data_IF_652899571164
#
_entry.id   IF_652899571164
#
_cell.length_a   1.000
_cell.length_b   1.000
_cell.length_c   1.000
_cell.angle_alpha   90.00
_cell.angle_beta   90.00
_cell.angle_gamma   90.00
#
_symmetry.space_group_name_H-M   'P 1'
#
loop_
_entity.id
_entity.type
_entity.pdbx_description
1 polymer ?
#
# COMPACT_ATOMS: atom_id res chain seq x y z
N UNK A 1 -27.74 -33.74 19.43
CA UNK A 1 -27.99 -32.16 19.21
C UNK A 1 -29.01 -32.56 17.41
N UNK A 2 -29.63 -31.70 17.57
CA UNK A 2 -31.07 -32.15 16.18
C UNK A 2 -30.64 -31.14 15.22
N UNK A 3 -31.44 -31.45 14.50
CA UNK A 3 -31.09 -30.88 12.44
C UNK A 3 -31.03 -29.59 12.48
N UNK A 4 -31.79 -28.57 13.67
CA UNK A 4 -32.41 -27.44 13.49
C UNK A 4 -30.45 -26.53 13.79
N UNK A 5 -30.23 -27.13 15.36
CA UNK A 5 -29.12 -26.89 15.66
C UNK A 5 -27.57 -27.16 15.02
N UNK A 6 -27.73 -28.32 14.31
CA UNK A 6 -26.64 -28.44 13.37
C UNK A 6 -26.33 -27.63 12.25
N UNK A 7 -27.51 -27.54 11.16
CA UNK A 7 -27.95 -26.07 10.60
C UNK A 7 -27.60 -24.82 10.85
N UNK A 8 -27.81 -24.32 11.79
CA UNK A 8 -27.73 -23.05 12.47
C UNK A 8 -25.88 -22.95 13.07
N UNK A 9 -25.50 -23.91 13.57
CA UNK A 9 -23.82 -24.02 13.57
C UNK A 9 -23.23 -24.36 12.53
N UNK A 10 -23.13 -24.69 10.91
CA UNK A 10 -22.96 -25.05 10.03
C UNK A 10 -22.33 -26.59 10.10
N UNK A 11 -22.74 -27.06 10.86
CA UNK A 11 -22.09 -28.46 10.51
C UNK A 11 -22.87 -29.51 9.71
N UNK A 12 -23.03 -29.61 8.87
CA UNK A 12 -23.22 -30.28 7.24
C UNK A 12 -22.89 -31.17 7.64
N UNK A 13 -22.10 -32.03 8.00
CA UNK A 13 -21.54 -33.09 7.79
C UNK A 13 -22.34 -34.46 8.83
N UNK A 14 -23.07 -35.46 7.75
CA UNK A 14 -24.06 -36.17 8.21
C UNK A 14 -22.98 -37.56 9.02
N UNK A 15 -22.24 -37.21 8.57
CA UNK A 15 -20.87 -38.62 9.27
C UNK A 15 -20.34 -37.75 10.78
N UNK A 16 -20.64 -36.94 11.22
CA UNK A 16 -20.90 -36.89 12.67
C UNK A 16 -21.64 -36.75 13.16
N UNK A 17 -21.42 -37.90 14.36
CA UNK A 17 -22.78 -37.87 15.54
C UNK A 17 -21.97 -37.19 16.23
N UNK A 18 -23.17 -37.07 17.67
CA UNK A 18 -23.26 -36.29 18.69
C UNK A 18 -23.59 -36.96 19.90
N UNK A 19 -22.89 -37.18 21.07
CA UNK A 19 -23.31 -37.48 22.12
C UNK A 19 -24.57 -36.46 22.62
N UNK A 20 -25.50 -36.96 23.49
CA UNK A 20 -25.95 -36.32 24.69
C UNK A 20 -25.26 -34.85 25.02
N UNK A 21 -24.28 -35.38 25.70
CA UNK A 21 -23.47 -33.93 26.19
C UNK A 21 -22.55 -33.72 25.38
N UNK A 22 -23.21 -33.03 23.87
CA UNK A 22 -21.99 -32.58 23.36
C UNK A 22 -21.62 -31.13 23.09
N UNK A 23 -21.79 -30.49 24.22
CA UNK A 23 -22.01 -28.57 23.89
C UNK A 23 -20.95 -28.81 25.53
N UNK A 24 -19.73 -28.19 25.42
CA UNK A 24 -18.86 -28.04 26.40
C UNK A 24 -18.44 -26.49 27.08
N UNK A 25 -18.16 -26.16 28.12
CA UNK A 25 -17.64 -25.01 28.21
C UNK A 25 -16.46 -25.14 28.91
N UNK A 26 -15.49 -24.17 28.87
CA UNK A 26 -14.26 -23.89 29.68
C UNK A 26 -13.92 -23.00 29.86
N UNK A 27 -13.91 -22.22 30.89
CA UNK A 27 -13.06 -20.57 31.35
C UNK A 27 -11.64 -20.76 31.29
N UNK A 28 -10.69 -20.45 30.92
CA UNK A 28 -9.60 -19.99 31.07
C UNK A 28 -9.39 -18.35 30.62
N UNK A 29 -8.24 -17.51 31.79
CA UNK A 29 -8.27 -16.37 32.12
C UNK A 29 -9.55 -15.51 31.67
N UNK A 30 -10.99 -15.41 32.09
CA UNK A 30 -12.10 -14.62 31.81
C UNK A 30 -12.38 -14.87 30.50
N UNK A 31 -11.80 -15.92 29.60
CA UNK A 31 -12.26 -15.96 28.16
C UNK A 31 -13.17 -17.81 28.57
N UNK A 32 -14.36 -17.65 27.72
CA UNK A 32 -15.11 -18.52 27.53
C UNK A 32 -15.22 -19.67 26.06
N UNK A 33 -14.27 -20.62 26.51
CA UNK A 33 -14.06 -21.41 25.27
C UNK A 33 -15.42 -22.43 24.85
N UNK A 34 -15.85 -22.32 24.00
CA UNK A 34 -17.43 -23.73 23.21
C UNK A 34 -16.31 -24.77 23.09
N UNK A 35 -16.71 -25.85 23.39
CA UNK A 35 -16.51 -27.35 22.51
C UNK A 35 -17.56 -27.94 22.34
N UNK A 36 -17.84 -28.53 20.76
CA UNK A 36 -18.71 -29.37 20.64
C UNK A 36 -18.01 -30.50 20.22
N UNK A 37 -18.42 -31.50 21.28
CA UNK A 37 -17.86 -33.08 20.53
C UNK A 37 -18.66 -34.00 19.81
N UNK A 38 -18.02 -34.59 19.03
CA UNK A 38 -18.63 -35.48 17.80
C UNK A 38 -17.57 -36.44 17.76
N UNK A 39 -18.31 -37.48 16.99
CA UNK A 39 -17.40 -38.74 16.29
C UNK A 39 -17.18 -38.69 14.84
N UNK A 40 -16.52 -38.70 14.27
CA UNK A 40 -17.00 -38.66 12.54
C UNK A 40 -15.95 -40.44 12.13
N UNK A 41 -17.16 -40.71 11.37
CA UNK A 41 -17.04 -42.39 11.03
C UNK A 41 -18.18 -42.23 9.73
N UNK A 42 -17.27 -42.78 9.02
CA UNK A 42 -18.01 -43.80 7.61
C UNK A 42 -17.41 -45.21 7.45
N UNK A 43 -17.86 -45.67 6.04
CA UNK A 43 -17.27 -46.57 5.43
C UNK A 43 -16.69 -46.05 4.46
N UNK A 44 -15.07 -46.23 4.35
CA UNK A 44 -14.54 -45.76 3.14
C UNK A 44 -15.03 -46.42 2.09
N UNK A 45 -15.12 -45.85 0.82
CA UNK A 45 -15.44 -46.25 -0.04
C UNK A 45 -14.07 -46.86 -1.05
N UNK A 46 -12.88 -45.78 -1.21
CA UNK A 46 -11.70 -46.48 -1.34
C UNK A 46 -10.49 -46.15 -0.54
N UNK A 47 -9.26 -46.44 -0.70
CA UNK A 47 -8.04 -46.07 0.26
C UNK A 47 -7.50 -44.95 -0.48
N UNK A 48 -7.32 -43.71 -0.03
CA UNK A 48 -6.82 -42.66 -0.39
C UNK A 48 -5.21 -42.60 -0.89
N UNK A 49 -4.33 -43.76 -0.40
CA UNK A 49 -2.90 -43.36 -1.03
C UNK A 49 -2.70 -44.70 -1.84
N UNK A 50 -3.38 -45.38 -1.71
CA UNK A 50 -3.28 -46.78 -3.23
C UNK A 50 -4.09 -46.92 -4.20
N UNK A 51 -5.55 -46.14 -3.71
CA UNK A 51 -6.96 -46.23 -4.89
C UNK A 51 -7.06 -47.02 -4.85
N UNK A 52 -7.18 -48.44 -4.32
CA UNK A 52 -7.99 -49.83 -4.23
C UNK A 52 -9.35 -49.36 -2.99
N UNK A 53 -10.42 -50.00 -4.04
CA UNK A 53 -11.75 -50.54 -3.59
C UNK A 53 -11.69 -50.92 -2.43
N UNK A 54 -12.63 -50.14 -1.62
CA UNK A 54 -13.06 -51.51 -0.07
C UNK A 54 -14.01 -52.39 -0.53
N UNK A 55 -13.18 -53.68 -0.69
CA UNK A 55 -13.90 -54.70 -0.79
C UNK A 55 -13.31 -55.40 0.26
N UNK A 56 -13.58 -55.28 1.83
CA UNK A 56 -12.74 -55.45 2.90
C UNK A 56 -11.65 -55.39 3.19
N UNK A 57 -10.87 -54.87 2.28
CA UNK A 57 -9.45 -54.52 2.17
C UNK A 57 -9.28 -53.19 3.26
N UNK A 58 -10.58 -52.14 4.04
CA UNK A 58 -9.98 -51.02 4.65
C UNK A 58 -10.63 -51.77 5.97
N UNK A 59 -10.23 -51.41 7.27
CA UNK A 59 -10.76 -51.86 8.40
C UNK A 59 -10.68 -50.75 9.18
N UNK A 60 -11.55 -50.37 10.05
CA UNK A 60 -11.98 -49.58 11.51
C UNK A 60 -10.33 -49.61 12.30
N UNK A 61 -9.20 -48.75 12.47
CA UNK A 61 -8.21 -48.65 13.21
C UNK A 61 -8.01 -47.69 14.21
N UNK A 62 -9.05 -47.83 15.33
CA UNK A 62 -8.83 -46.49 16.59
C UNK A 62 -9.40 -45.43 16.21
N UNK A 63 -9.09 -44.48 17.18
CA UNK A 63 -9.54 -43.28 16.79
C UNK A 63 -8.64 -42.03 17.20
N UNK A 64 -8.71 -41.06 17.20
CA UNK A 64 -8.08 -39.99 17.28
C UNK A 64 -8.90 -38.80 17.25
N UNK A 65 -8.54 -37.68 18.37
CA UNK A 65 -9.50 -36.86 18.93
C UNK A 65 -8.71 -35.52 18.47
N UNK A 66 -9.29 -34.67 17.43
CA UNK A 66 -8.86 -33.77 17.08
C UNK A 66 -9.29 -32.58 17.18
N UNK A 67 -8.87 -31.55 18.04
CA UNK A 67 -9.18 -29.86 18.02
C UNK A 67 -9.10 -29.33 16.80
N UNK A 68 -10.58 -28.76 16.36
CA UNK A 68 -10.64 -27.84 15.20
C UNK A 68 -10.99 -26.46 15.96
N UNK A 69 -10.38 -25.17 16.06
CA UNK A 69 -11.00 -23.97 16.27
C UNK A 69 -12.59 -23.68 15.17
N UNK A 70 -13.65 -23.79 15.42
CA UNK A 70 -14.46 -23.44 14.37
C UNK A 70 -15.25 -22.63 14.16
N UNK A 71 -15.04 -21.50 15.15
CA UNK A 71 -15.92 -20.27 14.37
C UNK A 71 -16.08 -19.55 16.01
N UNK A 72 -17.07 -18.72 16.20
CA UNK A 72 -17.35 -18.26 17.62
C UNK A 72 -18.93 -18.34 18.10
N UNK A 73 -18.89 -18.72 19.00
CA UNK A 73 -20.43 -19.30 19.74
C UNK A 73 -20.71 -17.79 20.43
N UNK A 74 -21.97 -16.73 20.39
CA UNK A 74 -21.72 -15.37 21.32
C UNK A 74 -20.32 -14.60 21.63
N UNK A 75 -19.77 -14.56 20.58
CA UNK A 75 -18.26 -14.34 20.21
C UNK A 75 -17.25 -14.50 21.17
N UNK A 76 -17.50 -15.55 21.54
CA UNK A 76 -16.41 -16.60 22.33
C UNK A 76 -15.84 -17.44 21.31
N UNK A 77 -14.64 -17.79 21.59
CA UNK A 77 -14.27 -19.00 20.68
C UNK A 77 -15.08 -20.48 20.76
N UNK A 78 -15.10 -21.29 19.74
CA UNK A 78 -16.01 -22.50 19.46
C UNK A 78 -14.78 -23.04 18.96
N UNK A 79 -14.78 -24.05 19.39
CA UNK A 79 -14.23 -25.42 18.84
C UNK A 79 -14.80 -26.84 18.44
N UNK A 80 -14.51 -27.36 17.69
CA UNK A 80 -14.93 -28.48 17.37
C UNK A 80 -14.02 -30.05 17.58
N UNK A 81 -14.61 -30.56 18.63
CA UNK A 81 -13.62 -31.40 19.36
C UNK A 81 -14.11 -33.19 18.24
N UNK A 82 -13.11 -33.48 17.87
CA UNK A 82 -13.78 -34.67 17.02
C UNK A 82 -12.92 -35.97 17.34
N UNK A 83 -13.71 -37.09 17.79
CA UNK A 83 -13.21 -38.68 17.83
C UNK A 83 -13.05 -39.03 16.10
N UNK A 84 -11.79 -38.46 15.22
CA UNK A 84 -11.71 -38.97 14.30
C UNK A 84 -11.37 -40.35 13.88
N UNK A 85 -12.23 -41.22 13.38
CA UNK A 85 -11.96 -42.52 13.09
C UNK A 85 -10.50 -42.81 12.31
N UNK A 86 -9.66 -44.13 12.53
CA UNK A 86 -8.55 -43.59 11.73
C UNK A 86 -8.48 -45.10 11.30
N UNK A 87 -8.34 -45.61 9.72
CA UNK A 87 -8.77 -46.72 8.88
C UNK A 87 -7.46 -47.74 8.59
N UNK A 88 -7.03 -48.64 8.72
CA UNK A 88 -6.26 -48.98 8.09
C UNK A 88 -6.39 -49.95 6.45
N UNK A 89 -5.27 -49.48 5.97
CA UNK A 89 -5.76 -50.75 4.32
C UNK A 89 -4.47 -51.66 4.33
N UNK A 90 -5.04 -53.15 3.80
CA UNK A 90 -4.78 -54.45 4.51
C UNK A 90 -3.69 -54.23 2.62
N UNK A 91 -4.10 -53.39 1.75
CA UNK A 91 -3.19 -53.86 0.50
C UNK A 91 -2.14 -53.11 0.62
N UNK A 92 -2.31 -52.03 0.89
CA UNK A 92 -0.61 -50.80 1.16
C UNK A 92 -0.20 -50.95 2.15
N UNK A 93 -0.92 -51.13 3.70
CA UNK A 93 -0.21 -51.33 4.59
C UNK A 93 -0.21 -49.73 5.30
N UNK A 94 -0.91 -49.03 4.89
CA UNK A 94 -1.16 -47.39 5.78
C UNK A 94 -2.22 -47.76 6.14
N UNK A 95 -1.90 -46.40 7.20
CA UNK A 95 -3.07 -46.04 7.66
C UNK A 95 -3.55 -44.77 7.15
N UNK A 96 -4.78 -44.17 7.25
CA UNK A 96 -5.38 -42.82 6.95
C UNK A 96 -6.49 -42.46 7.82
N UNK A 97 -7.08 -41.04 8.54
CA UNK A 97 -8.19 -40.57 9.04
C UNK A 97 -9.15 -40.42 7.71
N UNK A 98 -10.31 -40.77 8.90
CA UNK A 98 -11.69 -40.41 8.28
C UNK A 98 -11.66 -38.31 8.27
N UNK A 99 -12.00 -38.25 6.98
CA UNK A 99 -11.90 -36.57 6.52
C UNK A 99 -13.39 -36.18 6.32
N UNK A 100 -13.45 -34.86 6.58
CA UNK A 100 -14.80 -33.99 6.74
C UNK A 100 -15.05 -32.96 5.86
N UNK A 101 -15.63 -32.78 4.81
CA UNK A 101 -16.16 -31.12 3.72
C UNK A 101 -16.20 -30.11 4.80
N UNK A 102 -15.94 -30.34 5.75
CA UNK A 102 -16.16 -28.96 6.63
C UNK A 102 -14.79 -28.46 6.82
N UNK A 103 -13.50 -28.99 6.65
CA UNK A 103 -12.46 -28.72 6.46
C UNK A 103 -11.78 -28.82 4.77
N UNK A 104 -10.74 -28.25 4.95
CA UNK A 104 -9.95 -28.64 3.47
C UNK A 104 -8.64 -29.31 4.20
N UNK A 105 -8.49 -30.08 3.21
CA UNK A 105 -7.14 -31.02 3.38
C UNK A 105 -6.21 -30.27 4.35
N UNK A 106 -5.20 -30.52 4.76
CA UNK A 106 -4.27 -30.35 5.61
C UNK A 106 -4.42 -29.02 5.90
N UNK A 107 -5.64 -28.76 6.92
CA UNK A 107 -6.11 -27.53 7.37
C UNK A 107 -6.44 -27.84 8.67
N UNK A 108 -6.16 -27.23 9.88
CA UNK A 108 -6.45 -27.87 11.68
C UNK A 108 -7.87 -27.06 11.25
N UNK A 109 -8.45 -25.80 11.08
CA UNK A 109 -9.26 -24.68 11.14
C UNK A 109 -10.48 -25.28 10.00
N UNK A 110 -12.02 -24.90 10.54
CA UNK A 110 -13.19 -24.98 9.50
C UNK A 110 -12.98 -24.05 8.82
N UNK A 111 -13.52 -24.38 7.36
CA UNK A 111 -13.69 -23.38 5.94
C UNK A 111 -14.13 -22.14 6.48
N UNK A 112 -15.47 -22.41 7.68
CA UNK A 112 -16.23 -21.17 8.44
C UNK A 112 -15.31 -20.42 8.53
N UNK A 113 -14.20 -20.72 9.49
CA UNK A 113 -13.57 -19.77 9.91
C UNK A 113 -12.41 -18.84 9.35
N UNK A 114 -11.74 -20.05 8.29
CA UNK A 114 -11.34 -19.62 7.53
C UNK A 114 -11.81 -18.53 6.66
N UNK A 115 -12.74 -18.69 6.29
CA UNK A 115 -13.76 -17.74 5.26
C UNK A 115 -13.88 -15.88 6.08
N UNK A 116 -14.32 -16.39 7.45
CA UNK A 116 -13.95 -15.45 8.49
C UNK A 116 -12.66 -14.72 8.53
N UNK A 117 -11.91 -15.16 9.04
CA UNK A 117 -10.44 -14.48 8.73
C UNK A 117 -10.08 -14.07 7.55
N UNK A 118 -10.45 -14.57 6.44
CA UNK A 118 -10.44 -14.04 4.88
C UNK A 118 -11.29 -12.25 5.17
N UNK A 119 -12.36 -12.79 5.35
CA UNK A 119 -13.26 -11.20 5.59
C UNK A 119 -12.14 -10.08 6.22
N UNK A 120 -12.06 -10.44 7.28
CA UNK A 120 -11.64 -9.86 8.33
C UNK A 120 -10.35 -9.01 8.19
N UNK A 121 -9.44 -10.52 7.43
CA UNK A 121 -8.18 -9.43 6.15
C UNK A 121 -8.25 -8.77 5.52
N UNK A 122 -9.80 -8.27 4.77
CA UNK A 122 -9.66 -6.73 4.20
C UNK A 122 -10.15 -5.45 5.08
N UNK A 123 -10.38 -5.69 6.25
CA UNK A 123 -10.77 -4.88 7.19
C UNK A 123 -9.03 -3.96 7.59
N UNK A 124 -9.02 -2.96 7.87
CA UNK A 124 -7.69 -2.57 8.37
C UNK A 124 -7.44 -3.01 10.01
N UNK A 125 -7.05 -4.00 9.96
CA UNK A 125 -7.16 -4.53 11.70
C UNK A 125 -5.69 -5.57 11.57
N UNK A 126 -5.19 -5.32 12.28
CA UNK A 126 -3.63 -6.69 12.94
C UNK A 126 -3.71 -8.24 12.57
N UNK A 127 -2.85 -8.84 12.69
CA UNK A 127 -2.78 -10.11 12.63
C UNK A 127 -3.16 -10.67 13.80
N UNK A 128 -2.85 -9.85 14.57
CA UNK A 128 -2.80 -9.96 16.64
C UNK A 128 -4.29 -9.90 16.71
N UNK A 129 -4.86 -8.37 16.41
CA UNK A 129 -6.36 -8.72 16.67
C UNK A 129 -7.35 -9.60 16.73
N UNK A 130 -7.14 -9.68 15.08
CA UNK A 130 -7.73 -10.86 14.20
C UNK A 130 -7.52 -12.26 14.86
N UNK A 131 -6.49 -12.87 15.15
CA UNK A 131 -6.45 -13.79 16.06
C UNK A 131 -7.02 -13.97 17.62
N UNK A 132 -6.54 -12.87 18.09
CA UNK A 132 -7.02 -12.34 19.88
C UNK A 132 -8.60 -13.05 19.63
N UNK A 133 -9.25 -12.12 18.69
CA UNK A 133 -10.55 -12.05 18.59
C UNK A 133 -11.31 -13.40 18.38
N UNK A 134 -10.70 -13.93 17.50
CA UNK A 134 -10.74 -15.45 16.53
C UNK A 134 -10.52 -16.41 17.93
N UNK A 135 -9.91 -15.97 18.79
CA UNK A 135 -9.65 -16.62 20.01
C UNK A 135 -8.48 -18.15 19.21
N UNK A 136 -7.28 -17.92 18.47
CA UNK A 136 -6.28 -18.77 17.54
C UNK A 136 -5.25 -18.06 17.64
N UNK A 137 -4.51 -18.72 16.85
CA UNK A 137 -2.70 -18.22 17.22
C UNK A 137 -2.34 -17.47 15.88
N UNK A 138 -2.14 -16.46 16.31
CA UNK A 138 -1.54 -15.48 15.31
C UNK A 138 -0.63 -16.07 13.39
N UNK A 139 0.15 -17.42 13.62
CA UNK A 139 0.89 -17.65 13.00
C UNK A 139 -0.54 -18.69 12.00
N UNK A 140 -1.57 -18.96 12.62
CA UNK A 140 -2.92 -19.68 11.86
C UNK A 140 -3.28 -18.25 10.99
N UNK A 141 -3.45 -17.12 11.54
CA UNK A 141 -3.98 -16.04 10.57
C UNK A 141 -2.58 -15.60 9.63
N UNK A 142 -1.36 -15.69 10.10
CA UNK A 142 -0.22 -15.66 9.04
C UNK A 142 -0.32 -16.37 7.83
N UNK A 143 -0.01 -18.14 8.34
CA UNK A 143 -0.54 -18.74 6.95
C UNK A 143 -2.23 -18.70 6.02
N UNK A 144 -2.98 -18.24 6.61
CA UNK A 144 -3.70 -17.92 5.71
C UNK A 144 -3.24 -16.78 4.84
N UNK A 145 -2.52 -15.77 5.28
CA UNK A 145 -2.35 -14.45 4.66
C UNK A 145 -1.62 -14.74 3.70
N UNK A 146 -0.68 -16.21 3.87
CA UNK A 146 0.22 -16.68 2.80
C UNK A 146 -0.15 -17.93 1.63
N UNK A 147 -1.15 -18.47 2.01
CA UNK A 147 -2.01 -19.39 1.32
C UNK A 147 -2.62 -18.09 0.04
N UNK A 148 -3.30 -17.15 0.02
CA UNK A 148 -3.62 -15.91 -0.17
C UNK A 148 -3.00 -15.64 -1.40
N UNK A 149 -1.41 -15.97 -0.56
CA UNK A 149 -0.51 -14.38 -1.93
C UNK A 149 -0.49 -14.87 -2.82
N UNK A 150 -0.72 -16.38 -3.54
CA UNK A 150 -0.13 -16.70 -4.85
C UNK A 150 -1.61 -16.50 -5.53
N UNK A 151 -2.82 -16.29 -5.16
CA UNK A 151 -4.32 -16.34 -5.99
C UNK A 151 -3.76 -14.61 -6.25
N UNK A 152 -3.72 -13.84 -5.11
CA UNK A 152 -3.54 -11.95 -5.48
C UNK A 152 -2.71 -11.08 -6.09
N UNK A 153 -1.31 -11.58 -6.07
CA UNK A 153 -0.31 -11.07 -6.11
C UNK A 153 0.23 -11.66 -8.14
N UNK A 154 -0.28 -12.29 -8.93
CA UNK A 154 0.08 -12.49 -9.79
C UNK A 154 -0.40 -11.75 -11.39
N UNK A 155 -0.64 -10.17 -11.70
CA UNK A 155 -1.54 -9.95 -12.95
C UNK A 155 -1.02 -10.86 -13.93
N UNK A 156 -2.34 -10.96 -14.87
CA UNK A 156 -1.89 -11.86 -16.10
C UNK A 156 -0.77 -10.73 -17.17
N UNK A 157 -0.09 -11.52 -17.26
CA UNK A 157 1.06 -11.09 -18.19
C UNK A 157 1.05 -10.28 -20.19
N UNK A 158 -0.63 -10.77 -20.02
CA UNK A 158 -1.04 -9.98 -20.99
C UNK A 158 -1.91 -8.88 -20.83
N UNK A 159 -2.03 -7.99 -20.24
CA UNK A 159 -2.64 -6.94 -20.05
C UNK A 159 -1.95 -5.98 -19.23
N UNK A 160 -2.03 -4.59 -19.49
CA UNK A 160 -1.67 -3.58 -19.07
C UNK A 160 -2.79 -2.69 -19.05
N UNK A 161 -2.84 -1.43 -18.27
CA UNK A 161 -4.14 -0.43 -18.51
C UNK A 161 -3.11 0.38 -19.28
N UNK A 162 -4.43 1.10 -20.00
CA UNK A 162 -4.10 2.70 -20.80
C UNK A 162 -3.34 3.27 -20.50
N UNK A 163 -3.58 3.76 -19.33
CA UNK A 163 -2.95 5.36 -18.19
C UNK A 163 -2.15 4.40 -17.22
N UNK A 164 -1.47 4.34 -17.30
CA UNK A 164 -0.58 3.36 -15.53
C UNK A 164 0.21 4.88 -14.68
N UNK A 165 -0.36 4.81 -13.57
CA UNK A 165 -0.36 5.91 -12.94
C UNK A 165 1.16 5.38 -11.95
N UNK A 166 2.51 5.94 -12.05
CA UNK A 166 3.49 4.87 -11.04
C UNK A 166 4.07 6.00 -9.75
N UNK A 167 3.86 5.25 -8.72
CA UNK A 167 4.89 6.17 -7.59
C UNK A 167 5.84 5.10 -7.05
N UNK A 168 6.44 5.99 -5.48
CA UNK A 168 7.35 4.63 -5.14
C UNK A 168 6.84 5.22 -3.13
N UNK A 169 6.85 3.82 -2.59
CA UNK A 169 6.54 4.36 -0.84
C UNK A 169 7.93 3.61 -0.52
N UNK A 170 7.87 4.11 0.74
CA UNK A 170 8.93 3.88 1.91
C UNK A 170 8.34 1.97 2.18
N UNK A 171 9.59 1.26 2.17
CA UNK A 171 9.53 -0.38 2.48
C UNK A 171 9.51 -0.50 3.64
N UNK A 172 9.89 -1.67 3.68
CA UNK A 172 9.99 -2.42 5.21
C UNK A 172 11.31 -2.32 5.38
N UNK A 173 12.18 -2.70 6.61
CA UNK A 173 13.35 -2.51 7.02
C UNK A 173 14.11 -3.51 6.18
N UNK A 174 13.41 -4.94 6.09
CA UNK A 174 14.02 -5.71 5.70
C UNK A 174 14.88 -5.85 3.82
N UNK A 175 13.83 -4.75 3.47
CA UNK A 175 13.65 -4.66 1.82
C UNK A 175 15.26 -4.10 1.49
N UNK A 176 15.98 -4.06 0.65
CA UNK A 176 17.34 -3.83 0.39
C UNK A 176 17.27 -2.43 -0.22
N UNK A 177 16.14 -1.81 -0.77
CA UNK A 177 16.46 -0.01 -1.42
C UNK A 177 15.29 0.32 -0.57
N UNK A 178 15.27 -0.19 0.98
CA UNK A 178 14.08 0.78 1.83
C UNK A 178 12.62 1.42 1.09
N UNK A 179 12.50 1.49 -0.39
CA UNK A 179 11.62 2.22 -1.42
C UNK A 179 11.20 0.67 -1.99
N UNK A 180 9.82 0.84 -2.27
CA UNK A 180 8.80 -0.37 -3.12
C UNK A 180 8.26 0.28 -4.24
N UNK A 181 8.35 0.20 -5.18
CA UNK A 181 7.14 0.57 -6.19
C UNK A 181 5.90 0.45 -6.44
N UNK A 182 5.13 1.38 -6.85
CA UNK A 182 3.50 1.34 -6.94
C UNK A 182 3.19 1.45 -8.46
N UNK A 183 1.97 0.66 -8.98
CA UNK A 183 1.35 1.04 -9.94
C UNK A 183 0.00 1.27 -9.87
N UNK A 184 -0.74 2.00 -9.86
CA UNK A 184 -2.10 2.13 -9.96
C UNK A 184 -2.44 2.35 -11.54
N UNK A 185 -3.97 1.61 -11.83
CA UNK A 185 -4.63 1.44 -12.91
C UNK A 185 -5.49 3.34 -12.90
N UNK A 186 -4.76 4.49 -13.90
CA UNK A 186 -5.27 5.51 -14.10
C UNK A 186 -6.63 5.35 -14.27
N UNK A 187 -7.31 4.91 -15.35
CA UNK A 187 -8.78 4.86 -15.33
C UNK A 187 -9.67 3.97 -14.66
N UNK A 188 -9.09 3.32 -14.30
CA UNK A 188 -9.86 2.19 -13.21
C UNK A 188 -10.02 2.97 -11.78
N UNK A 189 -8.96 3.59 -11.43
CA UNK A 189 -8.64 4.04 -9.81
C UNK A 189 -8.47 2.94 -9.17
N UNK A 190 -7.74 1.49 -9.68
CA UNK A 190 -7.37 0.56 -8.61
C UNK A 190 -6.15 0.09 -8.92
N UNK A 191 -5.68 -0.20 -7.72
CA UNK A 191 -4.48 -0.47 -7.55
C UNK A 191 -3.74 -2.15 -8.65
N UNK A 192 -2.91 -1.61 -9.34
CA UNK A 192 -2.17 -2.62 -10.15
C UNK A 192 -1.78 -3.54 -10.02
N UNK A 193 -0.49 -2.72 -9.04
CA UNK A 193 0.79 -3.55 -8.85
C UNK A 193 1.73 -3.06 -7.89
N UNK A 194 2.28 -3.88 -7.15
CA UNK A 194 3.53 -3.59 -5.80
C UNK A 194 4.20 -4.57 -6.16
N UNK A 195 5.76 -4.25 -6.36
CA UNK A 195 6.77 -4.08 -6.24
C UNK A 195 7.95 -3.98 -5.02
N UNK A 196 8.79 -5.22 -4.49
CA UNK A 196 9.75 -4.75 -3.80
C UNK A 196 10.57 -3.87 -3.65
N UNK A 197 10.75 -3.91 -4.99
CA UNK A 197 12.21 -2.72 -5.64
C UNK A 197 11.86 -1.61 -6.36
N UNK A 198 12.59 -0.82 -6.45
CA UNK A 198 11.95 0.31 -7.77
C UNK A 198 13.15 0.69 -8.40
N UNK A 199 14.41 0.09 -8.16
CA UNK A 199 15.32 -0.12 -9.40
C UNK A 199 15.04 -0.43 -10.32
N UNK A 200 16.03 0.27 -11.73
CA UNK A 200 15.60 0.45 -12.83
C UNK A 200 15.85 -0.64 -13.47
N UNK A 201 16.63 -1.76 -13.47
CA UNK A 201 16.92 -3.54 -13.92
C UNK A 201 16.03 -4.22 -13.82
N UNK A 202 15.18 -3.33 -11.88
CA UNK A 202 13.97 -5.07 -11.55
C UNK A 202 12.73 -4.56 -12.10
N UNK A 203 12.33 -2.88 -12.59
CA UNK A 203 11.84 -2.78 -13.18
C UNK A 203 11.57 -3.04 -14.70
N UNK A 204 12.71 -2.62 -15.40
CA UNK A 204 12.96 -3.21 -16.35
C UNK A 204 12.42 -4.39 -17.01
N UNK A 205 12.96 -5.79 -16.07
CA UNK A 205 12.90 -7.12 -16.32
C UNK A 205 11.24 -7.42 -15.72
N UNK A 206 10.75 -7.11 -14.95
CA UNK A 206 9.52 -6.94 -14.39
C UNK A 206 8.46 -6.81 -16.17
N UNK A 207 8.64 -5.23 -16.18
CA UNK A 207 7.87 -5.08 -17.37
C UNK A 207 8.03 -5.53 -18.83
N UNK A 208 9.09 -6.25 -19.04
CA UNK A 208 9.59 -6.79 -20.46
C UNK A 208 8.76 -8.49 -20.22
N UNK A 209 8.71 -8.72 -18.89
CA UNK A 209 7.96 -10.26 -18.90
C UNK A 209 6.51 -9.74 -19.09
N UNK A 210 5.62 -8.82 -19.90
CA UNK A 210 4.59 -8.82 -20.47
C UNK A 210 4.54 -8.48 -21.31
N UNK A 211 3.86 -9.68 -22.32
CA UNK A 211 3.39 -9.41 -24.12
C UNK A 211 3.51 -7.83 -24.50
N UNK A 212 3.98 -7.87 -25.27
CA UNK A 212 4.71 -6.73 -26.47
C UNK A 212 3.17 -6.05 -26.59
N UNK A 213 1.96 -6.97 -26.70
CA UNK A 213 0.71 -6.51 -26.77
C UNK A 213 0.57 -5.16 -25.84
N UNK A 214 0.60 -6.37 -24.56
CA UNK A 214 0.49 -5.71 -23.69
C UNK A 214 1.19 -4.26 -22.85
N UNK A 215 2.35 -4.37 -23.23
CA UNK A 215 2.91 -2.69 -23.24
C UNK A 215 3.11 -1.82 -24.33
N UNK A 216 2.42 -2.37 -25.87
CA UNK A 216 1.91 -1.34 -26.53
C UNK A 216 0.54 -0.55 -26.32
N UNK A 217 -0.07 -1.39 -25.18
CA UNK A 217 -1.75 -0.87 -24.78
C UNK A 217 -1.15 0.46 -24.27
N UNK A 218 -0.06 0.52 -23.32
CA UNK A 218 0.06 2.00 -22.40
C UNK A 218 0.40 2.76 -22.84
N UNK A 219 -0.91 3.89 -23.14
CA UNK A 219 -0.73 5.10 -24.15
C UNK A 219 -0.03 6.12 -23.16
N UNK A 220 -0.09 6.64 -21.99
CA UNK A 220 0.03 7.36 -20.87
C UNK A 220 0.59 7.04 -19.77
N UNK A 221 1.91 7.24 -18.94
CA UNK A 221 2.57 6.74 -18.11
C UNK A 221 2.69 8.15 -17.08
N UNK A 222 1.71 7.92 -16.04
CA UNK A 222 1.97 9.13 -15.16
C UNK A 222 3.01 8.99 -13.83
N UNK A 223 3.36 9.87 -13.44
CA UNK A 223 5.15 9.79 -12.66
C UNK A 223 5.33 11.13 -12.22
N UNK A 224 6.40 10.71 -11.17
CA UNK A 224 7.12 12.16 -11.02
C UNK A 224 8.28 12.04 -11.91
N UNK A 225 8.82 13.38 -12.09
CA UNK A 225 10.44 13.75 -12.60
C UNK A 225 11.62 13.29 -12.18
N UNK A 226 11.39 11.48 -12.53
CA UNK A 226 12.64 11.13 -12.05
C UNK A 226 13.16 10.55 -13.48
N UNK A 227 14.89 10.66 -13.55
CA UNK A 227 15.15 10.03 -14.97
C UNK A 227 15.40 8.80 -14.82
N UNK A 228 15.32 8.13 -13.87
CA UNK A 228 14.99 6.40 -14.02
C UNK A 228 13.88 5.71 -14.97
N UNK A 229 12.51 6.70 -14.47
CA UNK A 229 11.31 6.48 -14.95
C UNK A 229 11.45 6.92 -16.85
N UNK A 230 12.33 7.89 -16.99
CA UNK A 230 12.18 8.31 -17.74
C UNK A 230 12.74 7.69 -18.85
N UNK A 231 13.72 6.77 -18.69
CA UNK A 231 14.23 5.61 -19.81
C UNK A 231 13.55 4.28 -19.34
N UNK A 232 13.04 3.91 -18.50
CA UNK A 232 12.00 2.65 -18.12
C UNK A 232 10.93 2.87 -19.47
N UNK A 233 10.42 4.02 -19.61
CA UNK A 233 9.01 4.33 -20.43
C UNK A 233 9.58 4.39 -21.61
N UNK A 234 10.67 4.77 -22.18
CA UNK A 234 11.32 4.80 -23.55
C UNK A 234 12.01 3.00 -24.06
N UNK A 235 12.12 2.64 -23.22
CA UNK A 235 12.52 1.43 -23.60
C UNK A 235 11.56 0.24 -23.36
N UNK A 236 10.71 0.39 -22.96
CA UNK A 236 9.80 -0.50 -22.29
C UNK A 236 8.21 -0.03 -22.91
N UNK A 237 7.58 0.49 -22.79
CA UNK A 237 6.43 1.21 -23.53
C UNK A 237 6.48 2.14 -24.69
N UNK A 238 6.56 1.17 -25.82
CA UNK A 238 7.08 1.98 -26.96
C UNK A 238 6.09 3.19 -27.45
N UNK A 239 4.55 2.61 -27.21
CA UNK A 239 3.56 4.19 -27.26
C UNK A 239 3.32 4.81 -26.33
N UNK A 240 4.07 4.55 -25.12
CA UNK A 240 3.57 5.66 -24.18
C UNK A 240 3.86 6.74 -24.50
N UNK A 241 3.32 7.83 -23.80
CA UNK A 241 3.94 9.20 -23.90
C UNK A 241 3.84 9.97 -21.89
N UNK A 242 5.13 10.19 -21.49
CA UNK A 242 5.02 10.60 -20.44
C UNK A 242 4.43 11.92 -20.01
N UNK A 243 3.62 11.78 -18.46
CA UNK A 243 2.99 12.38 -18.39
C UNK A 243 3.08 12.80 -16.50
N UNK A 244 3.64 14.38 -16.55
CA UNK A 244 4.44 14.58 -15.06
C UNK A 244 3.67 15.05 -14.33
N UNK A 245 3.54 14.83 -12.89
CA UNK A 245 2.66 15.06 -12.36
C UNK A 245 2.74 16.67 -11.52
N UNK A 246 1.24 17.15 -11.26
CA UNK A 246 1.37 18.74 -11.43
C UNK A 246 2.27 19.31 -10.25
N UNK A 247 1.55 18.23 -9.13
CA UNK A 247 2.39 18.41 -7.49
C UNK A 247 3.78 18.61 -8.05
N UNK A 248 4.22 17.64 -8.20
CA UNK A 248 6.20 17.72 -7.75
C UNK A 248 6.29 18.73 -8.85
N UNK A 249 5.83 19.69 -10.09
CA UNK A 249 6.29 20.77 -11.29
C UNK A 249 6.25 21.57 -9.68
N UNK A 250 5.34 22.12 -8.95
CA UNK A 250 5.29 23.23 -8.16
C UNK A 250 6.38 22.52 -7.00
N UNK A 251 6.52 21.51 -6.45
CA UNK A 251 7.70 21.02 -5.53
C UNK A 251 8.75 21.64 -5.69
N UNK A 252 8.98 21.57 -6.99
CA UNK A 252 10.52 21.79 -7.71
C UNK A 252 10.53 22.97 -7.74
N UNK A 253 9.31 23.86 -8.26
CA UNK A 253 10.01 24.99 -8.06
C UNK A 253 10.19 25.75 -6.43
N UNK A 254 9.64 25.02 -5.64
CA UNK A 254 9.39 25.78 -4.03
C UNK A 254 10.46 25.22 -3.52
N UNK A 255 10.98 23.88 -3.76
CA UNK A 255 12.21 23.41 -3.84
C UNK A 255 13.54 24.51 -3.97
N UNK A 256 13.53 25.32 -5.28
CA UNK A 256 14.35 25.68 -5.96
C UNK A 256 14.23 27.41 -5.05
N UNK A 257 13.25 27.32 -4.70
CA UNK A 257 13.21 29.21 -3.68
C UNK A 257 13.78 28.51 -2.80
N UNK A 258 13.41 27.90 -2.15
CA UNK A 258 14.56 27.12 -0.58
C UNK A 258 15.85 27.01 -0.63
N UNK A 259 15.81 26.59 -1.87
CA UNK A 259 17.43 26.17 -2.05
C UNK A 259 17.84 28.13 -2.03
N UNK A 260 17.48 28.55 -2.61
CA UNK A 260 18.05 30.46 -2.74
C UNK A 260 17.74 30.52 -1.15
N UNK A 261 17.14 30.75 -0.98
CA UNK A 261 16.58 31.35 0.76
C UNK A 261 17.69 30.63 1.84
N UNK A 262 17.91 29.47 1.22
CA UNK A 262 19.47 29.15 2.67
C UNK A 262 20.21 28.86 2.15
N UNK A 263 20.51 29.35 0.76
CA UNK A 263 21.87 29.81 0.49
C UNK A 263 22.01 31.26 0.87
N UNK A 264 21.15 32.19 0.18
CA UNK A 264 21.71 33.67 1.50
C UNK A 264 21.53 34.04 2.95
N UNK A 265 20.30 32.53 3.90
CA UNK A 265 20.91 32.30 5.10
C UNK A 265 22.31 31.78 5.39
N UNK A 266 22.62 31.02 4.90
CA UNK A 266 23.80 30.79 5.44
C UNK A 266 24.98 31.78 5.02
N UNK A 267 24.68 32.63 4.06
CA UNK A 267 25.91 33.74 3.79
C UNK A 267 25.83 34.49 5.21
N UNK A 268 24.83 35.10 5.14
CA UNK A 268 24.42 36.63 6.18
C UNK A 268 24.96 35.66 7.25
N UNK A 269 24.29 34.65 8.16
CA UNK A 269 24.37 34.05 9.32
C UNK A 269 26.31 34.15 9.68
N UNK A 270 26.79 34.11 9.01
CA UNK A 270 28.32 34.40 9.11
C UNK A 270 28.71 35.98 9.13
N UNK A 271 28.06 36.79 8.80
CA UNK A 271 28.39 37.72 8.69
C UNK A 271 28.26 38.86 9.76
N UNK A 272 27.81 40.30 9.69
CA UNK A 272 27.73 40.99 10.76
C UNK A 272 26.52 40.94 12.15
N UNK A 273 26.52 41.64 13.25
CA UNK A 273 25.48 41.71 13.98
C UNK A 273 23.78 42.08 13.03
N UNK A 274 23.90 42.63 12.27
CA UNK A 274 22.61 42.84 11.53
C UNK A 274 22.34 41.53 10.72
N UNK A 275 23.51 41.31 9.79
CA UNK A 275 23.05 40.20 9.34
C UNK A 275 22.94 38.90 9.92
N UNK A 276 23.19 38.77 11.05
CA UNK A 276 22.60 37.85 11.66
C UNK A 276 21.41 37.72 12.18
N UNK A 277 20.72 38.91 12.48
CA UNK A 277 19.35 39.13 12.22
C UNK A 277 18.67 39.13 11.54
N UNK A 278 19.25 39.46 10.10
CA UNK A 278 18.54 39.06 8.63
C UNK A 278 18.18 37.76 8.67
N UNK A 279 19.24 36.97 9.08
CA UNK A 279 19.43 35.35 9.19
C UNK A 279 18.60 34.82 9.96
N UNK A 280 18.17 35.13 11.01
CA UNK A 280 17.02 34.55 12.20
C UNK A 280 15.72 34.86 11.44
N UNK A 281 15.60 36.11 10.86
CA UNK A 281 14.25 35.98 9.96
C UNK A 281 13.68 35.61 8.96
N UNK A 282 14.46 35.00 7.68
CA UNK A 282 15.04 34.27 6.92
C UNK A 282 14.51 32.78 6.86
N UNK A 283 14.98 32.52 8.58
CA UNK A 283 15.05 31.06 9.09
C UNK A 283 13.50 31.34 10.01
N UNK A 284 13.05 31.83 10.24
CA UNK A 284 11.65 31.97 10.94
C UNK A 284 10.26 31.87 9.96
N UNK A 285 10.61 32.99 9.12
CA UNK A 285 9.39 33.04 7.80
C UNK A 285 9.86 32.77 6.68
N UNK A 286 10.54 31.45 6.36
CA UNK A 286 11.08 30.81 5.33
C UNK A 286 9.33 30.23 4.91
N UNK A 287 8.18 30.14 5.35
CA UNK A 287 6.89 29.46 4.40
C UNK A 287 6.34 30.82 3.53
N UNK A 288 6.72 31.70 3.75
CA UNK A 288 5.94 33.14 3.18
C UNK A 288 6.82 32.73 2.16
N UNK A 289 7.53 32.70 1.68
CA UNK A 289 8.40 32.15 0.35
C UNK A 289 7.51 31.00 -0.09
N UNK A 290 7.34 30.28 0.26
CA UNK A 290 6.78 29.19 -0.45
C UNK A 290 5.02 29.44 -0.79
N UNK A 291 4.67 30.44 -0.81
CA UNK A 291 2.75 30.67 -0.74
C UNK A 291 2.52 31.63 -2.08
N UNK A 292 2.02 31.58 -2.84
CA UNK A 292 1.08 32.82 -3.69
C UNK A 292 1.47 33.50 -3.05
N UNK A 293 1.80 34.94 -3.89
CA UNK A 293 1.57 36.55 -3.05
C UNK A 293 0.72 37.09 -2.46
N UNK A 294 -0.70 36.68 -3.70
CA UNK A 294 -1.75 37.13 -3.64
C UNK A 294 -2.72 36.05 -2.13
N UNK A 295 -2.11 35.34 -1.91
CA UNK A 295 -2.50 34.83 -0.76
C UNK A 295 -1.89 34.63 0.83
N UNK A 296 -1.16 35.49 0.53
CA UNK A 296 -0.51 36.22 2.06
C UNK A 296 -1.51 37.01 2.65
N UNK A 297 -1.57 37.20 3.95
CA UNK A 297 -2.46 37.82 4.58
C UNK A 297 -2.37 39.39 4.78
N UNK A 298 -3.06 40.54 4.32
CA UNK A 298 -3.07 41.72 4.34
C UNK A 298 -3.46 42.23 5.67
N UNK A 299 -4.07 41.07 6.70
CA UNK A 299 -4.36 41.43 8.06
C UNK A 299 -3.38 41.89 9.14
N UNK A 300 -3.24 42.74 9.92
CA UNK A 300 -1.99 43.19 11.02
C UNK A 300 -2.31 42.42 11.93
N UNK A 301 -0.97 42.59 12.50
CA UNK A 301 -0.69 41.70 13.62
C UNK A 301 0.58 42.14 14.24
N UNK A 302 0.49 42.65 15.93
CA UNK A 302 1.74 42.89 16.61
C UNK A 302 2.79 41.52 16.56
N UNK A 303 4.03 42.08 15.42
CA UNK A 303 5.24 41.24 15.63
C UNK A 303 6.25 41.35 16.48
N UNK A 304 6.27 40.80 18.01
CA UNK A 304 7.01 41.29 19.08
C UNK A 304 8.27 40.49 19.09
N UNK A 305 8.75 39.50 18.14
CA UNK A 305 10.10 38.94 18.19
C UNK A 305 10.77 39.62 17.37
N UNK A 306 10.56 39.96 16.58
CA UNK A 306 11.67 39.80 15.44
C UNK A 306 11.46 41.39 14.68
N UNK A 307 10.43 42.02 14.78
CA UNK A 307 9.99 43.29 14.31
C UNK A 307 9.74 43.99 15.44
N UNK A 308 8.96 44.09 16.58
CA UNK A 308 8.47 44.68 17.65
C UNK A 308 7.47 45.38 17.06
N UNK A 309 6.55 45.30 15.95
CA UNK A 309 5.42 46.68 15.47
C UNK A 309 4.24 45.44 15.05
N UNK A 310 3.55 46.35 14.28
CA UNK A 310 2.72 45.81 13.46
C UNK A 310 2.68 45.70 11.77
N UNK A 311 2.62 44.07 11.93
CA UNK A 311 3.35 43.84 10.18
C UNK A 311 2.07 42.85 9.92
N UNK A 312 2.34 43.10 8.20
CA UNK A 312 1.57 42.36 7.47
C UNK A 312 2.01 40.83 7.02
N UNK A 313 1.83 39.35 6.66
CA UNK A 313 2.46 38.60 6.13
C UNK A 313 3.47 39.37 4.84
N UNK A 314 2.58 40.49 3.86
CA UNK A 314 2.82 40.71 3.06
C UNK A 314 3.84 41.86 3.34
N UNK A 315 4.21 42.45 4.02
CA UNK A 315 4.59 43.48 4.74
C UNK A 315 6.04 43.19 4.73
N UNK A 316 6.51 41.71 5.78
CA UNK A 316 7.32 40.81 6.11
C UNK A 316 8.09 40.50 5.07
N UNK A 317 6.92 39.65 4.14
CA UNK A 317 8.17 38.95 2.59
C UNK A 317 8.78 40.35 1.95
N UNK A 318 8.26 41.33 1.70
CA UNK A 318 8.77 42.47 1.07
C UNK A 318 10.08 43.06 2.04
N UNK A 319 10.45 43.01 3.33
CA UNK A 319 11.21 43.26 4.14
C UNK A 319 12.70 42.43 3.63
N UNK A 320 12.11 41.10 3.72
CA UNK A 320 12.64 40.04 3.56
C UNK A 320 13.87 39.71 2.17
N UNK A 321 12.65 39.98 1.03
CA UNK A 321 13.75 40.01 -0.19
C UNK A 321 14.57 41.62 -0.30
N UNK A 322 14.56 42.33 0.41
CA UNK A 322 15.52 43.11 0.30
C UNK A 322 17.17 43.26 0.87
N UNK A 323 16.68 42.30 1.56
CA UNK A 323 17.87 41.30 2.40
C UNK A 323 19.08 41.32 1.05
N UNK A 324 18.54 40.52 -0.34
CA UNK A 324 19.25 40.48 -1.15
C UNK A 324 18.75 40.36 -2.76
N UNK A 325 19.21 40.77 -3.63
CA UNK A 325 18.53 40.88 -4.99
C UNK A 325 18.40 39.47 -5.78
N UNK A 326 19.51 38.59 -5.17
CA UNK A 326 18.96 37.09 -5.99
C UNK A 326 18.04 36.71 -5.77
N UNK A 327 17.52 36.24 -4.35
CA UNK A 327 16.62 35.79 -3.30
C UNK A 327 15.41 36.41 -4.07
N UNK A 328 15.42 38.04 -4.13
CA UNK A 328 14.64 38.63 -4.61
C UNK A 328 13.97 38.29 -6.10
N UNK A 329 14.83 38.37 -6.90
CA UNK A 329 14.83 38.18 -8.45
C UNK A 329 14.64 36.65 -8.54
N UNK A 330 14.64 36.01 -7.47
CA UNK A 330 14.19 34.37 -7.93
C UNK A 330 12.82 33.94 -7.37
N UNK A 331 12.40 35.11 -6.61
CA UNK A 331 10.97 34.80 -5.71
C UNK A 331 10.44 35.45 -7.06
N UNK A 332 10.70 36.60 -7.51
CA UNK A 332 9.64 37.62 -8.52
C UNK A 332 9.60 36.59 -9.94
N UNK A 333 10.28 35.81 -10.19
CA UNK A 333 10.73 34.45 -11.12
C UNK A 333 10.02 33.48 -11.04
N UNK A 334 10.34 33.10 -9.55
CA UNK A 334 9.34 31.70 -9.21
C UNK A 334 7.65 32.07 -8.80
N UNK A 335 6.80 32.96 -8.63
CA UNK A 335 5.91 33.68 -8.52
C UNK A 335 4.95 33.80 -9.98
N UNK A 336 5.87 34.46 -10.49
CA UNK A 336 5.66 34.33 -12.39
C UNK A 336 5.09 32.87 -12.69
N UNK A 337 6.05 32.12 -12.53
CA UNK A 337 5.97 30.65 -13.12
C UNK A 337 4.69 29.98 -12.21
N UNK A 338 4.65 30.10 -10.85
CA UNK A 338 3.79 29.81 -10.21
C UNK A 338 1.90 30.58 -10.69
N UNK A 339 1.92 31.61 -10.98
CA UNK A 339 0.79 32.20 -11.53
C UNK A 339 0.53 31.33 -12.97
N UNK A 340 1.38 31.66 -14.05
CA UNK A 340 1.28 30.67 -15.14
C UNK A 340 0.79 29.53 -15.45
N UNK A 341 1.57 28.65 -14.65
CA UNK A 341 1.19 27.58 -14.25
C UNK A 341 0.10 26.94 -14.60
N UNK A 342 -1.40 27.62 -14.02
CA UNK A 342 -2.43 27.20 -13.15
C UNK A 342 -3.46 27.88 -14.86
N UNK A 343 -2.85 28.87 -15.71
CA UNK A 343 -3.89 29.15 -16.56
C UNK A 343 -3.05 29.55 -18.31
N UNK A 344 -2.14 29.41 -18.19
CA UNK A 344 -0.90 30.14 -19.11
C UNK A 344 -0.02 29.00 -19.71
N UNK A 345 -0.60 27.66 -19.65
CA UNK A 345 0.94 26.54 -19.89
C UNK A 345 1.91 26.68 -20.84
N UNK A 346 1.76 27.57 -21.90
CA UNK A 346 2.50 27.86 -23.40
C UNK A 346 3.62 28.99 -22.63
N UNK A 347 2.93 30.13 -22.18
CA UNK A 347 3.56 30.94 -21.11
C UNK A 347 4.52 30.47 -20.03
N UNK A 348 4.27 29.69 -19.53
CA UNK A 348 5.01 29.07 -18.49
C UNK A 348 6.08 28.40 -18.86
N UNK A 349 5.94 27.58 -20.13
CA UNK A 349 7.09 26.68 -20.49
C UNK A 349 8.10 27.92 -21.41
N UNK A 350 7.33 28.93 -21.99
CA UNK A 350 8.50 29.79 -22.58
C UNK A 350 8.93 30.74 -21.53
N UNK A 351 8.24 30.66 -20.20
CA UNK A 351 9.43 31.03 -18.94
C UNK A 351 10.55 30.22 -18.88
N UNK A 352 10.28 29.30 -18.88
CA UNK A 352 10.81 27.93 -18.08
C UNK A 352 12.34 28.11 -18.61
N UNK A 353 12.44 28.85 -20.40
CA UNK A 353 13.64 28.87 -21.16
C UNK A 353 14.13 29.95 -21.36
N UNK A 354 13.49 31.22 -20.80
CA UNK A 354 14.19 32.98 -20.63
C UNK A 354 15.22 32.70 -20.12
N UNK A 355 16.18 33.84 -20.62
CA UNK A 355 17.38 33.85 -19.41
C UNK A 355 16.58 34.99 -18.58
N UNK A 356 16.87 35.02 -17.66
CA UNK A 356 16.24 36.17 -16.52
C UNK A 356 17.81 36.53 -15.73
N UNK A 357 17.80 37.51 -15.88
CA UNK A 357 19.03 38.42 -15.02
C UNK A 357 19.05 38.36 -13.81
N UNK A 358 19.91 38.24 -12.70
CA UNK A 358 19.81 38.57 -11.47
C UNK A 358 19.35 37.24 -10.71
N UNK A 359 18.83 36.19 -11.28
CA UNK A 359 18.76 34.84 -10.85
C UNK A 359 20.26 34.00 -10.66
N UNK A 360 20.24 33.14 -9.47
CA UNK A 360 21.46 32.36 -9.55
C UNK A 360 21.31 30.95 -10.93
N UNK A 361 22.30 30.51 -10.97
CA UNK A 361 23.11 29.67 -12.21
C UNK A 361 21.99 28.16 -11.59
N UNK A 362 22.03 28.07 -10.09
CA UNK A 362 21.27 26.94 -9.74
C UNK A 362 19.73 27.01 -10.35
N UNK A 363 19.44 28.12 -10.17
CA UNK A 363 17.36 28.26 -10.34
C UNK A 363 16.94 28.36 -12.09
N UNK A 364 18.50 29.10 -12.82
CA UNK A 364 18.60 28.87 -14.36
C UNK A 364 18.54 27.48 -14.77
N UNK A 365 19.38 26.76 -13.78
CA UNK A 365 20.08 25.28 -14.11
C UNK A 365 18.61 24.33 -13.62
N UNK A 366 17.93 24.66 -13.16
CA UNK A 366 16.42 24.07 -12.82
C UNK A 366 15.77 23.99 -13.54
N UNK A 367 15.49 25.47 -14.21
CA UNK A 367 14.41 25.70 -14.72
C UNK A 367 14.73 25.07 -16.08
N UNK A 368 15.89 25.11 -16.74
CA UNK A 368 16.74 24.53 -17.84
C UNK A 368 16.19 22.99 -17.90
N UNK A 369 16.03 22.22 -16.44
CA UNK A 369 16.06 21.19 -16.90
C UNK A 369 14.25 20.93 -16.41
N UNK A 370 13.48 21.41 -16.40
CA UNK A 370 11.98 21.39 -16.73
C UNK A 370 11.88 21.68 -17.57
N UNK A 371 12.42 22.54 -18.87
CA UNK A 371 12.43 23.14 -19.83
C UNK A 371 12.56 21.93 -20.59
N UNK A 372 13.74 21.13 -20.54
CA UNK A 372 13.84 20.14 -21.40
C UNK A 372 12.95 18.76 -21.26
N UNK A 373 11.89 18.25 -20.02
CA UNK A 373 10.93 18.11 -20.19
C UNK A 373 9.64 18.55 -19.94
N UNK A 374 9.78 19.10 -20.82
CA UNK A 374 8.29 20.35 -21.58
C UNK A 374 7.62 19.56 -21.97
N UNK A 375 7.56 18.37 -22.63
CA UNK A 375 6.63 17.69 -23.75
C UNK A 375 5.97 16.75 -22.18
N UNK A 376 6.02 16.45 -21.19
CA UNK A 376 5.62 15.99 -20.59
C UNK A 376 5.09 16.63 -19.10
N UNK A 377 5.47 18.07 -19.08
CA UNK A 377 4.91 19.06 -18.66
C UNK A 377 3.85 19.65 -18.90
N UNK A 378 3.67 19.83 -20.34
CA UNK A 378 2.57 20.53 -21.06
C UNK A 378 1.59 19.02 -20.78
N UNK A 379 1.75 17.99 -21.48
CA UNK A 379 0.96 16.68 -20.96
C UNK A 379 0.46 16.80 -19.37
N UNK A 380 0.72 16.98 -18.70
CA UNK A 380 0.65 17.03 -16.84
C UNK A 380 -0.40 18.51 -16.41
N UNK A 381 -0.17 19.40 -17.31
CA UNK A 381 -0.95 20.60 -17.40
C UNK A 381 -1.92 20.68 -17.82
N UNK A 382 -2.11 19.87 -19.22
CA UNK A 382 -3.34 20.11 -19.83
C UNK A 382 -4.31 18.80 -19.61
N UNK A 383 -4.00 17.54 -19.15
CA UNK A 383 -4.97 16.10 -19.16
C UNK A 383 -5.09 16.36 -17.48
N UNK A 384 -6.31 15.67 -17.12
CA UNK A 384 -6.99 15.63 -16.51
C UNK A 384 -6.07 14.47 -15.34
N UNK A 385 -5.25 13.49 -16.18
CA UNK A 385 -4.44 12.75 -15.02
C UNK A 385 -3.82 13.48 -14.32
N UNK A 386 -3.76 12.95 -12.71
CA UNK A 386 -2.87 12.98 -11.66
C UNK A 386 -2.72 12.04 -10.51
N UNK A 387 -1.32 12.28 -10.25
CA UNK A 387 -0.78 11.02 -9.35
C UNK A 387 -1.64 11.39 -7.63
N UNK A 388 -2.93 12.01 -7.70
CA UNK A 388 -3.43 11.92 -6.51
C UNK A 388 -3.77 10.73 -5.72
N UNK A 389 -4.32 9.98 -6.63
CA UNK A 389 -4.71 8.54 -6.67
C UNK A 389 -3.70 8.02 -5.92
N UNK A 390 -2.50 7.67 -6.65
CA UNK A 390 -1.71 7.08 -5.97
C UNK A 390 -1.13 7.50 -4.79
N UNK A 391 -1.32 8.73 -4.20
CA UNK A 391 -0.91 9.35 -3.26
C UNK A 391 -1.57 9.06 -2.02
N UNK A 392 -3.27 8.57 -2.57
CA UNK A 392 -4.14 8.08 -1.58
C UNK A 392 -3.72 6.62 -1.33
N UNK A 393 -3.38 5.74 -2.19
CA UNK A 393 -3.12 4.45 -2.09
C UNK A 393 -1.93 4.64 -1.28
N UNK A 394 -1.03 5.47 -1.47
CA UNK A 394 0.11 5.61 -0.54
C UNK A 394 -0.23 5.70 0.76
N UNK A 395 -0.85 6.66 1.07
CA UNK A 395 -1.56 6.99 2.68
C UNK A 395 -2.14 5.78 3.25
N UNK A 396 -2.94 4.99 2.38
CA UNK A 396 -3.74 3.93 3.36
C UNK A 396 -2.33 2.60 3.93
N UNK A 397 -1.17 2.46 2.61
CA UNK A 397 -0.10 1.62 2.51
C UNK A 397 0.54 2.31 3.78
N UNK A 398 0.32 3.31 4.72
CA UNK A 398 0.76 3.89 5.55
C UNK A 398 0.54 3.57 6.85
N UNK A 399 -0.81 3.41 6.83
CA UNK A 399 -1.37 3.20 7.85
C UNK A 399 -1.80 1.75 7.94
N UNK A 400 -1.95 0.98 6.76
CA UNK A 400 -1.39 -0.22 6.52
C UNK A 400 -0.11 -1.22 7.58
N UNK A 401 0.78 -0.23 7.54
CA UNK A 401 2.22 -0.51 7.84
C UNK A 401 2.26 -0.43 9.48
N UNK A 402 1.46 0.87 9.75
CA UNK A 402 1.14 1.51 11.30
C UNK A 402 0.64 0.68 12.03
N UNK A 403 -0.52 -0.22 12.02
CA UNK A 403 -1.42 -1.07 12.42
C UNK A 403 -0.53 -2.50 12.69
N UNK A 404 0.03 -2.09 11.45
CA UNK A 404 0.33 -4.01 11.77
C UNK A 404 1.64 -3.71 12.74
N UNK A 405 2.31 -3.15 13.37
CA UNK A 405 3.84 -2.61 14.00
C UNK A 405 4.52 -3.29 13.41
N UNK A 406 4.85 -3.30 11.63
CA UNK A 406 5.62 -3.30 11.30
C UNK A 406 5.72 -4.80 10.63
N UNK A 407 5.71 -5.32 9.30
CA UNK A 407 5.93 -6.33 8.52
C UNK A 407 7.37 -7.19 9.17
N UNK A 408 7.42 -8.63 8.56
CA UNK A 408 8.90 -9.01 8.34
C UNK A 408 8.99 -9.84 7.11
N UNK A 409 7.74 -9.97 6.53
CA UNK A 409 7.88 -10.35 5.17
C UNK A 409 7.17 -9.46 3.86
N UNK A 410 7.88 -9.38 2.74
CA UNK A 410 7.32 -8.43 1.70
C UNK A 410 6.01 -8.84 1.40
N UNK A 411 5.88 -10.33 1.00
CA UNK A 411 4.86 -11.13 0.38
C UNK A 411 3.63 -10.56 1.43
N UNK A 412 3.75 -11.24 2.60
CA UNK A 412 2.35 -11.05 3.79
C UNK A 412 2.35 -9.29 3.68
N UNK A 413 2.99 -8.38 3.52
CA UNK A 413 2.66 -6.90 3.55
C UNK A 413 2.23 -6.86 2.33
N UNK A 414 2.59 -6.72 0.80
CA UNK A 414 2.16 -7.62 0.02
C UNK A 414 0.24 -7.62 -0.46
N UNK A 415 0.20 -9.03 0.23
CA UNK A 415 -1.26 -9.61 0.18
C UNK A 415 -2.27 -8.50 1.28
N UNK A 416 -1.68 -8.33 2.50
CA UNK A 416 -2.45 -7.41 2.93
C UNK A 416 -3.08 -6.16 2.68
N UNK A 417 -2.31 -5.53 1.66
CA UNK A 417 -2.03 -4.21 0.63
C UNK A 417 -3.40 -4.62 -0.33
N UNK A 418 -3.08 -5.53 -0.84
CA UNK A 418 -4.05 -6.01 -1.61
C UNK A 418 -5.72 -6.47 -1.63
N UNK A 419 -5.56 -7.11 -0.22
CA UNK A 419 -6.73 -7.50 0.47
C UNK A 419 -7.59 -6.67 0.76
N UNK A 420 -7.18 -5.47 1.33
CA UNK A 420 -7.43 -4.10 2.06
C UNK A 420 -7.61 -2.84 0.72
N UNK A 421 -7.18 -3.10 -0.31
CA UNK A 421 -7.00 -2.00 -0.73
C UNK A 421 -7.81 -2.55 -1.94
N UNK A 422 -7.89 -2.94 -2.83
CA UNK A 422 -9.04 -3.77 -3.67
C UNK A 422 -9.69 -4.80 -3.58
N UNK A 423 -10.19 -5.12 -2.45
CA UNK A 423 -11.39 -5.81 -2.07
C UNK A 423 -11.66 -7.28 -2.85
N UNK A 424 -11.12 -7.60 -3.94
CA UNK A 424 -11.33 -8.84 -4.80
C UNK A 424 -10.97 -10.04 -4.40
N UNK A 425 -11.72 -10.84 -3.29
CA UNK A 425 -11.53 -12.08 -3.17
C UNK A 425 -12.42 -12.88 -3.76
N UNK A 426 -12.54 -13.57 -5.00
CA UNK A 426 -12.84 -14.64 -5.24
C UNK A 426 -12.46 -16.01 -4.14
N UNK A 427 -13.33 -16.20 -3.03
CA UNK A 427 -13.02 -17.27 -2.52
C UNK A 427 -13.68 -18.12 -3.01
N UNK A 428 -13.03 -19.36 -4.10
CA UNK A 428 -13.15 -20.51 -4.48
C UNK A 428 -13.68 -21.29 -3.70
#
# INVERSE_FOLDING_TARGET
MDNNTRKLLGITDPNIKFSDNWLLSNNKKQITRWSIMGTLTYKPKACPNCGAVNNHSITKHGFCTVCHPFGLFRRQPLDLKINTQRFYCHLCHTTFMATSPLFDANTSISKALRHEIVLRLTRVESIKDIADDLGISASTVQRTVESLANQITNPSRNYLPETLCIDEFKSMRSVSGKMSFIAVDGDRHELFEILEDRRLYKLFNHYQSFSRKARENVKYLVMDMNSSYDQLVKQVFPNAQIVYDRFHIIKHLNDTMNHVRIHVYNRLRRGNSLDQKRARRLKHYWRLFLKPFEELSNRPYYEGRYFKREVTSKTILNLLLEYDDELNATYQYIQELVRCYHHKVHHFLELLHKRISGISHYTSHRCHNLFRRRAGIKRGLTFAFSNGQTEGFNNRIKLIKRIAFGYRNFTTIKTRIYLIINHKITVK
#
